data_IF_723448225307
#
_entry.id   IF_723448225307
#
_cell.length_a   1.000
_cell.length_b   1.000
_cell.length_c   1.000
_cell.angle_alpha   90.00
_cell.angle_beta   90.00
_cell.angle_gamma   90.00
#
_symmetry.space_group_name_H-M   'P 1'
#
loop_
_entity.id
_entity.type
_entity.pdbx_description
1 polymer ?
#
# COMPACT_ATOMS: atom_id res chain seq x y z
N UNK A 1 -24.53 -32.88 -0.61
CA UNK A 1 -24.61 -31.60 0.75
C UNK A 1 -22.77 -32.15 1.43
N UNK A 2 -22.62 -31.55 1.32
CA UNK A 2 -20.75 -31.13 1.90
C UNK A 2 -21.02 -30.17 2.78
N UNK A 3 -21.23 -29.92 4.36
CA UNK A 3 -20.89 -28.67 5.13
C UNK A 3 -20.08 -28.19 5.21
N UNK A 4 -19.92 -26.62 4.25
CA UNK A 4 -18.70 -25.94 4.85
C UNK A 4 -17.96 -25.79 6.05
N UNK A 5 -17.40 -25.61 6.77
CA UNK A 5 -17.09 -25.17 8.05
C UNK A 5 -16.69 -23.89 8.21
N UNK A 6 -18.08 -23.21 8.98
CA UNK A 6 -18.24 -21.96 10.09
C UNK A 6 -17.16 -21.17 9.99
N UNK A 7 -16.80 -20.34 9.89
CA UNK A 7 -15.57 -19.55 10.11
C UNK A 7 -15.52 -19.00 12.06
N UNK A 8 -14.94 -20.01 12.78
CA UNK A 8 -14.92 -19.55 13.65
C UNK A 8 -13.69 -18.81 13.92
N UNK A 9 -14.03 -17.77 14.55
CA UNK A 9 -13.18 -16.36 14.75
C UNK A 9 -12.49 -17.38 15.71
N UNK A 10 -11.12 -17.05 15.47
CA UNK A 10 -9.94 -17.51 16.65
C UNK A 10 -10.11 -16.30 17.83
N UNK A 11 -10.66 -16.80 19.27
CA UNK A 11 -10.28 -15.98 20.62
C UNK A 11 -8.74 -14.87 19.81
N UNK A 12 -8.95 -14.28 19.99
CA UNK A 12 -7.78 -13.58 20.30
C UNK A 12 -7.26 -13.03 21.38
N UNK A 13 -6.57 -14.04 21.48
CA UNK A 13 -5.70 -13.80 22.81
C UNK A 13 -4.93 -11.84 22.42
N UNK A 14 -4.86 -11.25 23.43
CA UNK A 14 -3.85 -10.23 23.08
C UNK A 14 -2.50 -9.62 22.94
N UNK A 15 -2.27 -9.44 21.49
CA UNK A 15 -0.83 -9.58 21.01
C UNK A 15 0.29 -9.47 21.76
N UNK A 16 1.00 -10.41 21.99
CA UNK A 16 2.13 -9.89 23.02
C UNK A 16 2.82 -9.27 22.14
N UNK A 17 3.26 -7.66 22.28
CA UNK A 17 3.84 -6.82 21.21
C UNK A 17 5.56 -6.96 21.91
N UNK A 18 5.93 -7.30 22.99
CA UNK A 18 7.55 -7.60 23.60
C UNK A 18 7.71 -8.98 23.05
N UNK A 19 7.00 -9.88 22.48
CA UNK A 19 7.79 -10.93 21.62
C UNK A 19 7.25 -10.59 20.56
N UNK A 20 7.19 -10.38 19.77
CA UNK A 20 6.68 -9.95 18.38
C UNK A 20 7.84 -8.61 18.10
N UNK A 21 8.43 -7.66 19.09
CA UNK A 21 9.78 -6.93 18.99
C UNK A 21 10.65 -7.59 18.70
N UNK A 22 10.82 -9.15 19.55
CA UNK A 22 12.26 -10.22 18.99
C UNK A 22 12.00 -10.80 17.95
N UNK A 23 10.98 -10.64 17.35
CA UNK A 23 11.13 -10.86 15.69
C UNK A 23 11.43 -10.34 14.68
N UNK A 24 11.75 -8.24 14.65
CA UNK A 24 12.46 -8.00 14.23
C UNK A 24 13.86 -7.08 14.66
N UNK A 25 15.08 -7.72 14.28
CA UNK A 25 16.77 -7.52 14.48
C UNK A 25 17.13 -5.81 14.52
N UNK A 26 16.29 -5.34 14.04
CA UNK A 26 16.28 -3.50 13.66
C UNK A 26 16.07 -2.94 15.35
N UNK A 27 14.88 -3.45 16.57
CA UNK A 27 14.62 -3.28 17.15
C UNK A 27 15.67 -2.84 18.40
N UNK A 28 17.04 -3.81 17.85
CA UNK A 28 17.87 -4.23 19.26
C UNK A 28 19.63 -2.84 18.80
N UNK A 29 18.97 -2.19 17.53
CA UNK A 29 20.34 -1.46 17.21
C UNK A 29 20.09 -0.30 16.53
N UNK A 30 18.12 0.32 17.16
CA UNK A 30 17.81 1.68 16.98
C UNK A 30 16.79 1.59 17.44
N UNK A 31 16.19 3.10 17.97
CA UNK A 31 15.00 2.95 17.79
C UNK A 31 14.47 3.61 16.58
N UNK A 32 13.91 2.85 15.31
CA UNK A 32 13.98 3.13 14.14
C UNK A 32 12.05 3.47 14.35
N UNK A 33 11.89 4.66 13.78
CA UNK A 33 10.65 5.30 13.81
C UNK A 33 10.48 6.02 12.50
N UNK A 34 10.68 5.27 11.53
CA UNK A 34 10.58 5.43 10.02
C UNK A 34 9.88 4.73 9.07
N UNK A 35 8.90 3.55 9.82
CA UNK A 35 8.10 2.60 8.93
C UNK A 35 7.67 3.26 7.82
N UNK A 36 7.34 4.79 7.86
CA UNK A 36 6.85 4.79 7.12
C UNK A 36 7.53 5.10 5.66
N UNK A 37 8.44 5.10 5.66
CA UNK A 37 9.42 5.23 4.44
C UNK A 37 9.83 3.71 4.19
N UNK A 38 9.90 2.46 4.60
CA UNK A 38 11.09 1.28 4.69
C UNK A 38 10.88 0.07 6.48
N UNK A 39 9.77 -0.47 6.01
CA UNK A 39 9.62 -1.14 7.50
C UNK A 39 10.57 -2.70 6.98
N UNK A 40 11.72 -2.76 8.05
CA UNK A 40 12.62 -4.09 8.47
C UNK A 40 11.64 -5.07 7.87
N UNK A 41 12.55 -6.01 7.89
CA UNK A 41 11.96 -7.75 7.90
C UNK A 41 11.81 -8.37 8.82
N UNK A 42 10.97 -8.86 8.87
CA UNK A 42 11.26 -10.06 10.46
C UNK A 42 12.29 -11.21 10.31
N UNK A 43 12.41 -11.91 11.27
CA UNK A 43 13.45 -13.02 11.73
C UNK A 43 12.71 -14.24 10.27
N UNK A 44 11.41 -14.12 10.28
CA UNK A 44 10.93 -14.77 9.84
C UNK A 44 10.99 -14.69 7.98
N UNK A 45 10.36 -13.57 7.98
CA UNK A 45 10.88 -13.55 6.24
C UNK A 45 11.98 -13.38 5.52
N UNK A 46 12.83 -13.02 6.58
CA UNK A 46 14.41 -13.07 6.07
C UNK A 46 14.77 -14.90 6.18
N UNK A 47 14.41 -15.54 7.33
CA UNK A 47 14.61 -16.93 6.72
C UNK A 47 14.00 -17.94 5.85
N UNK A 48 12.56 -16.72 5.39
CA UNK A 48 11.87 -17.64 3.87
C UNK A 48 12.92 -17.54 2.67
N UNK A 49 13.56 -16.26 2.62
CA UNK A 49 14.00 -15.08 2.00
C UNK A 49 15.42 -16.45 1.32
N UNK A 50 16.39 -17.18 2.55
CA UNK A 50 17.45 -17.12 2.82
C UNK A 50 17.46 -18.86 2.06
N UNK A 51 16.38 -19.41 2.43
CA UNK A 51 15.67 -21.12 1.66
C UNK A 51 15.77 -20.39 0.26
N UNK A 52 15.33 -19.73 -0.51
CA UNK A 52 15.14 -19.33 -1.57
C UNK A 52 16.49 -18.56 -2.20
N UNK A 53 16.91 -18.33 -1.68
CA UNK A 53 18.68 -17.81 -2.27
C UNK A 53 19.56 -19.14 -2.30
N UNK A 54 19.37 -20.38 -1.22
CA UNK A 54 20.01 -21.06 -1.24
C UNK A 54 19.67 -22.27 -1.90
N UNK A 55 18.11 -22.26 -2.46
CA UNK A 55 18.10 -23.35 -3.72
C UNK A 55 17.98 -22.52 -4.92
N UNK A 56 18.08 -21.79 -5.05
CA UNK A 56 18.63 -20.79 -6.19
C UNK A 56 20.36 -21.12 -6.50
N UNK A 57 20.65 -21.33 -5.70
CA UNK A 57 22.41 -21.25 -5.72
C UNK A 57 22.65 -22.72 -6.06
N UNK A 58 21.86 -23.72 -5.08
CA UNK A 58 22.28 -24.99 -4.92
C UNK A 58 21.40 -26.12 -6.19
N UNK A 59 19.89 -25.85 -6.01
CA UNK A 59 19.45 -26.20 -6.53
C UNK A 59 18.81 -27.66 -5.50
N UNK A 60 18.53 -27.59 -4.70
CA UNK A 60 18.58 -28.34 -3.79
C UNK A 60 17.18 -28.53 -2.79
N UNK A 61 16.08 -29.31 -3.29
CA UNK A 61 14.38 -29.63 -2.88
C UNK A 61 13.90 -29.56 -3.72
N UNK A 62 12.49 -29.41 -3.40
CA UNK A 62 11.56 -29.96 -4.26
C UNK A 62 11.35 -28.79 -5.26
N UNK A 63 10.82 -29.39 -6.71
CA UNK A 63 10.75 -28.44 -7.46
C UNK A 63 10.40 -27.13 -7.14
N UNK A 64 10.46 -25.74 -7.55
CA UNK A 64 10.36 -24.50 -7.12
C UNK A 64 9.27 -23.84 -7.49
N UNK A 65 8.66 -24.19 -9.22
CA UNK A 65 7.56 -24.04 -9.57
C UNK A 65 6.38 -23.97 -9.50
N UNK A 66 6.13 -25.23 -8.62
CA UNK A 66 4.70 -25.61 -7.52
C UNK A 66 4.68 -24.98 -6.13
N UNK A 67 6.15 -24.63 -5.69
CA UNK A 67 6.04 -24.20 -4.54
C UNK A 67 5.79 -22.41 -4.72
N UNK A 68 6.43 -21.99 -5.99
CA UNK A 68 6.21 -20.50 -6.40
C UNK A 68 4.89 -20.00 -6.86
N UNK A 69 4.24 -21.25 -7.31
CA UNK A 69 2.84 -21.21 -8.16
C UNK A 69 1.57 -20.70 -6.34
N UNK A 70 2.05 -21.91 -5.76
CA UNK A 70 1.41 -21.78 -3.92
C UNK A 70 1.33 -20.77 -3.71
N UNK A 71 2.47 -20.04 -3.10
CA UNK A 71 3.31 -19.06 -2.45
C UNK A 71 2.71 -17.59 -3.08
N UNK A 72 2.53 -17.23 -4.48
CA UNK A 72 2.13 -16.75 -5.25
C UNK A 72 0.49 -15.98 -4.85
N UNK A 73 0.00 -17.44 -5.26
CA UNK A 73 -1.26 -17.48 -4.54
C UNK A 73 -2.12 -17.23 -3.49
N UNK A 74 -1.44 -18.12 -2.51
CA UNK A 74 -1.34 -17.63 -0.98
C UNK A 74 -1.07 -16.35 -0.64
N UNK A 75 -0.22 -15.39 -1.06
CA UNK A 75 0.16 -13.99 -0.94
C UNK A 75 -1.22 -12.98 -1.81
N UNK A 76 -1.54 -13.54 -2.75
CA UNK A 76 -2.63 -13.02 -3.34
C UNK A 76 -4.24 -13.04 -2.12
N UNK A 77 -4.33 -14.17 -2.30
CA UNK A 77 -5.52 -14.69 -0.99
C UNK A 77 -5.28 -14.07 0.42
N UNK A 78 -4.18 -13.91 0.71
CA UNK A 78 -3.99 -13.54 1.98
C UNK A 78 -4.18 -11.76 1.85
N UNK A 79 -4.09 -11.02 1.13
CA UNK A 79 -4.52 -9.34 0.96
C UNK A 79 -5.04 -9.64 0.22
N UNK A 80 -6.33 -10.15 -0.47
CA UNK A 80 -7.79 -10.16 -0.79
C UNK A 80 -7.95 -10.15 0.46
N UNK A 81 -8.17 -10.95 1.73
CA UNK A 81 -8.78 -10.62 2.84
C UNK A 81 -8.77 -9.71 3.63
N UNK A 82 -7.24 -9.28 3.61
CA UNK A 82 -6.64 -8.18 4.29
C UNK A 82 -7.46 -6.98 4.12
N UNK A 83 -8.47 -6.65 2.79
CA UNK A 83 -8.99 -6.10 2.36
C UNK A 83 -10.60 -5.77 1.97
N UNK A 84 -10.79 -7.31 2.04
CA UNK A 84 -11.98 -6.99 2.42
C UNK A 84 -12.65 -7.57 0.23
N UNK A 85 -11.88 -8.39 -0.16
CA UNK A 85 -11.96 -8.19 -2.01
C UNK A 85 -11.52 -9.86 -1.72
N UNK A 86 -12.27 -9.69 -3.34
CA UNK A 86 -12.30 -11.19 -3.70
C UNK A 86 -10.95 -11.15 -4.55
N UNK A 87 -10.19 -13.12 -4.30
CA UNK A 87 -8.88 -12.80 -5.03
C UNK A 87 -8.87 -12.53 -6.50
N UNK A 88 -10.16 -12.84 -7.48
CA UNK A 88 -9.66 -12.37 -8.79
C UNK A 88 -10.07 -11.10 -9.26
N UNK A 89 -10.33 -10.12 -7.75
CA UNK A 89 -9.73 -8.69 -8.25
C UNK A 89 -8.32 -8.51 -7.99
N UNK A 90 -7.73 -9.27 -6.98
CA UNK A 90 -6.33 -8.52 -6.85
C UNK A 90 -5.21 -9.33 -8.39
N UNK A 91 -4.16 -8.06 -8.25
CA UNK A 91 -3.54 -8.54 -9.58
C UNK A 91 -2.31 -8.39 -8.78
N UNK A 92 -0.76 -8.56 -9.00
CA UNK A 92 0.46 -8.36 -8.78
C UNK A 92 1.19 -7.09 -9.38
N UNK A 93 1.38 -6.33 -8.82
CA UNK A 93 2.52 -5.07 -9.43
C UNK A 93 3.49 -5.01 -8.36
N UNK A 94 4.51 -4.23 -9.33
CA UNK A 94 6.01 -3.83 -8.99
C UNK A 94 5.89 -2.87 -7.76
N UNK A 95 4.98 -1.84 -8.09
CA UNK A 95 4.89 -0.95 -7.09
C UNK A 95 3.25 -0.01 -7.17
N UNK A 96 3.30 1.17 -5.82
CA UNK A 96 1.95 1.56 -6.42
C UNK A 96 1.78 2.43 -7.50
N UNK A 97 2.81 3.17 -7.51
CA UNK A 97 2.66 3.84 -8.82
C UNK A 97 2.78 3.29 -10.05
N UNK A 98 3.73 1.93 -10.46
CA UNK A 98 2.97 1.26 -11.37
C UNK A 98 1.83 0.91 -11.52
N UNK A 99 1.67 0.21 -10.25
CA UNK A 99 0.03 -0.23 -10.38
C UNK A 99 -1.08 0.93 -10.85
N UNK A 100 -0.74 2.13 -10.91
CA UNK A 100 -1.97 3.36 -10.57
C UNK A 100 -1.64 3.74 -11.92
N UNK A 101 -0.38 3.72 -12.87
CA UNK A 101 0.01 4.24 -13.90
C UNK A 101 -0.72 2.99 -15.19
N UNK A 102 -0.40 1.42 -14.61
CA UNK A 102 -1.28 0.75 -15.74
C UNK A 102 -2.63 0.67 -15.73
N UNK A 103 -3.13 0.74 -14.59
CA UNK A 103 -4.76 1.58 -14.22
C UNK A 103 -5.41 2.50 -15.57
N UNK A 104 -4.29 3.95 -15.23
CA UNK A 104 -4.55 5.22 -16.16
C UNK A 104 -4.57 4.96 -17.65
N UNK A 105 -3.69 4.02 -17.77
CA UNK A 105 -3.62 3.37 -18.96
C UNK A 105 -4.20 2.60 -19.89
N UNK A 106 -5.07 1.92 -18.86
CA UNK A 106 -5.86 0.90 -19.18
C UNK A 106 -7.42 1.49 -19.47
N UNK A 107 -7.53 2.70 -18.78
CA UNK A 107 -8.90 3.73 -18.78
C UNK A 107 -8.60 5.24 -19.46
N UNK A 108 -7.92 4.92 -20.69
CA UNK A 108 -7.45 5.84 -21.54
C UNK A 108 -8.67 6.52 -22.25
N UNK A 109 -9.73 5.46 -22.78
CA UNK A 109 -10.65 5.85 -23.48
C UNK A 109 -11.86 6.33 -22.50
N UNK A 110 -11.47 6.23 -21.05
CA UNK A 110 -12.63 6.48 -20.22
C UNK A 110 -12.40 7.98 -19.74
N UNK A 111 -11.08 8.36 -19.68
CA UNK A 111 -10.61 9.57 -19.23
C UNK A 111 -10.51 10.81 -20.12
N UNK A 112 -10.50 10.27 -21.65
CA UNK A 112 -10.51 11.22 -22.28
C UNK A 112 -11.42 12.00 -22.43
N UNK A 113 -11.29 13.25 -22.63
CA UNK A 113 -12.11 14.64 -22.23
C UNK A 113 -12.59 15.14 -20.89
N UNK A 114 -12.17 14.25 -20.33
CA UNK A 114 -12.55 14.69 -18.79
C UNK A 114 -11.52 15.15 -17.93
N UNK A 115 -11.56 15.12 -16.62
CA UNK A 115 -10.55 15.16 -15.58
C UNK A 115 -10.45 14.50 -14.73
N UNK A 116 -9.52 14.35 -14.01
CA UNK A 116 -8.88 14.31 -13.00
C UNK A 116 -9.03 15.17 -11.37
N UNK A 117 -9.75 14.40 -10.54
CA UNK A 117 -9.64 15.07 -8.97
C UNK A 117 -8.43 14.48 -8.05
N UNK A 118 -7.87 15.46 -7.58
CA UNK A 118 -6.68 14.93 -6.09
C UNK A 118 -7.39 15.95 -5.36
N UNK A 119 -5.82 15.44 -4.26
CA UNK A 119 -5.32 16.50 -3.30
C UNK A 119 -4.11 16.61 -2.91
N UNK A 120 -3.54 17.53 -2.62
CA UNK A 120 -1.89 17.95 -2.56
C UNK A 120 -1.65 17.44 -1.29
N UNK A 121 -2.13 16.73 -0.60
CA UNK A 121 -1.89 15.40 0.52
C UNK A 121 -1.15 13.89 0.14
N UNK A 122 -1.86 14.08 -1.32
CA UNK A 122 -1.48 12.75 -1.87
C UNK A 122 -0.09 12.60 -2.04
N UNK A 123 0.71 11.48 -2.60
CA UNK A 123 2.22 11.06 -2.62
C UNK A 123 2.49 11.35 -4.17
N UNK A 124 3.64 12.94 -4.14
CA UNK A 124 3.98 13.17 -5.19
C UNK A 124 4.21 12.99 -6.35
N UNK A 125 4.78 11.56 -6.17
CA UNK A 125 5.12 10.92 -7.41
C UNK A 125 3.74 10.98 -8.75
N UNK A 126 2.64 10.17 -7.68
CA UNK A 126 1.17 10.11 -8.39
C UNK A 126 0.99 11.74 -8.78
N UNK A 127 0.82 12.24 -7.79
CA UNK A 127 0.77 13.98 -8.91
C UNK A 127 1.57 14.16 -9.83
N UNK A 128 2.90 13.79 -10.08
CA UNK A 128 3.36 14.06 -11.08
C UNK A 128 3.10 12.68 -12.63
N UNK A 129 2.84 11.86 -12.01
CA UNK A 129 2.60 11.00 -12.71
C UNK A 129 0.67 11.48 -13.75
N UNK A 130 -0.14 12.51 -12.57
CA UNK A 130 -1.25 12.97 -13.16
C UNK A 130 -0.85 14.38 -14.10
N UNK A 131 0.06 15.01 -13.83
CA UNK A 131 0.23 16.27 -14.48
C UNK A 131 1.36 15.91 -15.43
N UNK A 132 1.81 14.40 -15.88
CA UNK A 132 2.11 13.80 -17.64
C UNK A 132 1.28 13.44 -17.92
N UNK A 133 -0.05 13.56 -17.72
CA UNK A 133 -1.17 13.22 -18.67
C UNK A 133 -1.96 14.58 -19.22
N UNK A 134 -1.83 15.45 -18.56
CA UNK A 134 -2.29 17.23 -18.83
C UNK A 134 -1.58 17.23 -20.46
N UNK A 135 -0.38 16.60 -20.54
CA UNK A 135 0.00 16.29 -22.44
C UNK A 135 -1.13 15.75 -23.13
N UNK A 136 -1.71 14.72 -22.85
CA UNK A 136 -2.51 13.80 -23.34
C UNK A 136 -4.04 15.14 -23.82
N UNK A 137 -4.29 16.06 -23.08
CA UNK A 137 -5.02 17.35 -23.18
C UNK A 137 -6.39 16.43 -21.63
N UNK A 138 -5.89 15.56 -20.98
CA UNK A 138 -6.38 15.56 -19.37
C UNK A 138 -6.29 16.85 -18.47
N UNK A 139 -7.45 17.08 -18.03
CA UNK A 139 -7.53 18.29 -16.99
C UNK A 139 -7.02 17.67 -15.87
N UNK A 140 -6.09 18.19 -15.21
CA UNK A 140 -5.85 17.96 -13.55
C UNK A 140 -6.30 18.77 -12.66
N UNK A 141 -6.91 18.82 -11.65
CA UNK A 141 -7.41 19.33 -10.76
C UNK A 141 -7.07 19.16 -9.04
N UNK A 142 -6.14 20.21 -8.79
CA UNK A 142 -5.62 19.39 -7.49
C UNK A 142 -6.01 20.23 -6.20
N UNK A 143 -6.80 19.88 -5.74
CA UNK A 143 -7.23 20.73 -4.19
C UNK A 143 -5.98 20.78 -3.05
N UNK A 144 -6.28 22.34 -3.19
CA UNK A 144 -5.47 22.47 -1.39
C UNK A 144 -5.89 21.93 -0.23
N UNK A 145 -4.90 21.66 0.39
CA UNK A 145 -5.54 21.45 2.00
C UNK A 145 -5.84 22.72 2.63
N UNK A 146 -6.93 22.15 3.66
CA UNK A 146 -6.98 23.47 4.68
C UNK A 146 -6.20 22.94 5.88
N UNK A 147 -5.27 23.30 6.49
CA UNK A 147 -5.12 23.05 8.38
C UNK A 147 -4.36 21.43 8.43
N UNK A 148 -3.97 21.47 7.20
CA UNK A 148 -3.36 19.90 7.22
C UNK A 148 -4.66 18.83 6.67
N UNK A 149 -5.94 19.38 6.44
CA UNK A 149 -6.88 18.40 6.36
C UNK A 149 -7.17 18.36 4.70
N UNK A 150 -8.29 17.42 4.21
CA UNK A 150 -8.51 17.38 3.10
C UNK A 150 -9.73 18.49 3.26
N UNK A 151 -10.30 19.36 2.07
CA UNK A 151 -11.31 20.35 2.04
C UNK A 151 -12.35 19.29 1.57
N UNK A 152 -13.43 18.79 2.09
CA UNK A 152 -14.39 18.10 1.67
C UNK A 152 -15.46 18.74 0.39
N UNK A 153 -15.45 20.25 1.09
CA UNK A 153 -16.63 21.44 0.30
C UNK A 153 -15.41 21.53 -0.81
N UNK A 154 -14.71 21.72 -1.18
CA UNK A 154 -13.70 22.18 -2.00
C UNK A 154 -13.28 20.81 -3.07
N UNK A 155 -13.39 19.59 -2.30
CA UNK A 155 -13.60 18.25 -2.92
C UNK A 155 -14.64 18.21 -4.11
N UNK A 156 -15.84 18.58 -3.05
CA UNK A 156 -17.67 18.46 -4.25
C UNK A 156 -17.51 19.40 -5.07
N UNK A 157 -17.16 20.76 -4.93
CA UNK A 157 -17.28 21.80 -5.94
C UNK A 157 -16.24 21.49 -7.29
N UNK A 158 -15.27 20.50 -6.79
CA UNK A 158 -14.08 20.23 -8.02
C UNK A 158 -14.25 18.96 -8.52
N UNK A 159 -15.40 18.01 -8.00
CA UNK A 159 -16.00 17.12 -8.71
C UNK A 159 -17.20 17.16 -9.71
N UNK A 160 -17.42 17.13 -10.82
CA UNK A 160 -18.23 17.37 -11.86
C UNK A 160 -18.91 16.53 -12.72
N UNK A 161 -19.65 16.93 -13.80
CA UNK A 161 -20.02 15.96 -14.69
C UNK A 161 -18.73 15.22 -15.86
N UNK A 162 -18.06 15.79 -16.29
CA UNK A 162 -16.82 15.49 -16.65
C UNK A 162 -15.56 14.52 -15.84
N UNK A 163 -16.12 14.91 -14.79
CA UNK A 163 -14.91 14.37 -13.85
C UNK A 163 -14.77 12.31 -13.87
N UNK A 164 -13.87 12.27 -14.87
CA UNK A 164 -13.87 10.45 -14.54
C UNK A 164 -13.35 10.00 -13.49
N UNK A 165 -12.31 10.23 -12.96
CA UNK A 165 -11.03 9.77 -11.59
C UNK A 165 -11.38 11.14 -10.39
N UNK A 166 -11.51 9.97 -9.32
CA UNK A 166 -10.99 10.66 -7.92
C UNK A 166 -9.97 9.91 -7.51
N UNK A 167 -8.97 10.44 -7.21
CA UNK A 167 -7.58 9.99 -6.40
C UNK A 167 -7.24 10.38 -5.27
N UNK A 168 -7.50 9.64 -4.42
CA UNK A 168 -6.81 10.33 -2.98
C UNK A 168 -5.90 8.87 -2.09
N UNK A 169 -5.29 9.47 -1.16
CA UNK A 169 -4.42 8.35 -0.39
C UNK A 169 -5.29 8.10 1.02
N UNK A 170 -5.81 6.57 1.28
CA UNK A 170 -6.40 6.68 2.31
C UNK A 170 -5.57 7.41 3.48
N UNK A 171 -4.68 6.66 3.82
CA UNK A 171 -3.09 7.63 4.88
C UNK A 171 -2.20 8.37 4.26
N UNK A 172 -2.11 9.86 4.40
CA UNK A 172 -1.82 10.51 3.90
C UNK A 172 0.21 10.05 3.98
N UNK A 173 1.02 10.41 3.36
CA UNK A 173 2.36 9.74 3.62
C UNK A 173 3.11 11.46 4.08
N UNK A 174 2.18 12.57 4.48
CA UNK A 174 3.11 13.95 4.52
C UNK A 174 2.26 13.67 5.94
N UNK A 175 1.47 13.68 6.37
CA UNK A 175 1.03 13.81 7.99
C UNK A 175 0.23 12.86 8.41
N UNK A 176 -0.22 11.79 7.75
CA UNK A 176 -0.70 10.76 8.50
C UNK A 176 -2.30 10.62 8.40
N UNK A 177 -2.66 12.21 8.00
CA UNK A 177 -4.59 11.83 7.73
C UNK A 177 -4.96 10.80 6.78
N UNK A 178 -6.38 10.33 8.20
CA UNK A 178 -7.22 9.12 7.27
C UNK A 178 -7.90 9.87 6.35
N UNK A 179 -7.90 10.11 5.14
CA UNK A 179 -9.04 10.30 4.15
C UNK A 179 -10.45 9.77 4.75
N UNK A 180 -11.72 10.55 5.00
CA UNK A 180 -12.67 9.43 4.43
C UNK A 180 -13.57 9.18 3.23
N UNK A 181 -12.64 8.35 2.63
CA UNK A 181 -13.15 7.47 1.22
C UNK A 181 -14.30 6.93 1.33
N UNK A 182 -15.07 6.81 2.08
CA UNK A 182 -16.71 6.39 1.77
C UNK A 182 -17.37 7.93 1.60
N UNK A 183 -16.94 8.98 2.28
CA UNK A 183 -17.66 10.26 1.42
C UNK A 183 -17.08 10.80 0.29
N UNK A 184 -16.10 10.64 0.06
CA UNK A 184 -15.58 10.90 -1.17
C UNK A 184 -15.72 9.80 -2.49
N UNK A 185 -15.88 8.66 -2.05
CA UNK A 185 -16.69 7.91 -2.74
C UNK A 185 -17.98 7.79 -3.28
N UNK A 186 -18.70 8.62 -2.08
CA UNK A 186 -20.31 8.91 -2.54
C UNK A 186 -20.35 10.05 -3.33
N UNK A 187 -19.20 11.14 -2.97
CA UNK A 187 -19.53 12.67 -3.75
C UNK A 187 -18.72 11.98 -5.24
N UNK A 188 -17.85 11.15 -5.56
CA UNK A 188 -17.50 10.52 -7.33
C UNK A 188 -18.25 9.82 -7.62
N UNK A 189 -19.36 8.80 -7.15
CA UNK A 189 -20.31 8.37 -7.68
C UNK A 189 -21.31 8.71 -8.06
N UNK A 190 -21.79 9.79 -6.93
CA UNK A 190 -22.81 10.16 -7.58
C UNK A 190 -23.07 11.85 -8.69
N UNK A 191 -21.56 11.35 -9.44
CA UNK A 191 -21.03 12.54 -10.48
C UNK A 191 -20.73 11.56 -11.76
N UNK A 192 -20.95 10.23 -11.61
CA UNK A 192 -20.36 8.94 -12.30
C UNK A 192 -18.80 8.59 -12.53
N UNK A 193 -17.98 9.60 -11.51
CA UNK A 193 -16.51 9.25 -11.33
C UNK A 193 -15.98 8.21 -10.65
N UNK A 194 -15.19 7.06 -11.12
CA UNK A 194 -14.69 6.62 -10.44
C UNK A 194 -13.69 6.50 -9.33
N UNK A 195 -13.43 6.16 -8.20
CA UNK A 195 -12.33 6.50 -6.85
C UNK A 195 -11.20 5.33 -7.50
N UNK A 196 -10.11 5.99 -7.51
CA UNK A 196 -9.11 5.29 -7.08
C UNK A 196 -8.10 5.62 -5.28
N UNK A 197 -7.71 4.60 -4.66
CA UNK A 197 -7.56 5.15 -3.47
C UNK A 197 -5.86 4.48 -3.40
N UNK A 198 -5.08 5.30 -3.23
CA UNK A 198 -4.06 4.83 -2.52
C UNK A 198 -3.63 4.53 -1.40
N UNK A 199 -3.42 3.25 -0.52
CA UNK A 199 -3.66 2.35 0.28
C UNK A 199 -1.97 2.17 0.80
N UNK A 200 -1.17 2.48 0.33
CA UNK A 200 0.41 2.28 0.07
C UNK A 200 0.91 2.33 2.18
N UNK A 201 0.20 3.37 2.57
CA UNK A 201 0.36 3.65 3.81
C UNK A 201 -0.63 3.45 5.16
N UNK A 202 -1.69 2.61 4.64
CA UNK A 202 -2.74 1.95 5.05
C UNK A 202 -2.83 0.60 5.36
N UNK A 203 -2.56 -0.01 4.67
CA UNK A 203 -2.48 -1.52 3.93
C UNK A 203 -1.70 -2.61 5.44
N UNK A 204 -1.99 -3.44 6.45
CA UNK A 204 -1.29 -3.49 7.32
C UNK A 204 -1.30 -2.87 8.25
N UNK A 205 -1.71 -1.37 8.45
CA UNK A 205 -1.89 -0.78 9.87
C UNK A 205 -2.65 -0.15 10.31
N UNK A 206 -4.12 -0.19 9.24
CA UNK A 206 -5.48 0.56 9.15
C UNK A 206 -6.23 -0.95 8.91
N UNK A 207 -7.17 -0.80 9.13
CA UNK A 207 -8.44 -1.98 8.52
C UNK A 207 -8.93 -1.10 7.18
N UNK A 208 -8.84 -2.16 6.64
CA UNK A 208 -9.65 -1.64 5.06
C UNK A 208 -10.74 -2.60 4.54
N UNK A 209 -11.81 -2.18 3.93
CA UNK A 209 -12.55 -2.92 3.34
C UNK A 209 -13.31 -2.25 2.23
N UNK A 210 -12.92 -2.48 1.21
CA UNK A 210 -12.91 -1.85 -0.27
C UNK A 210 -14.48 -2.08 -0.77
N UNK A 211 -15.37 -2.85 0.00
CA UNK A 211 -16.31 -2.78 -0.72
C UNK A 211 -17.25 -2.07 0.50
N UNK A 212 -17.16 -1.10 1.43
CA UNK A 212 -17.86 -0.69 2.72
C UNK A 212 -17.67 0.64 2.40
N UNK A 213 -15.72 1.08 1.83
CA UNK A 213 -15.14 2.25 1.41
C UNK A 213 -15.74 2.87 0.13
N UNK A 214 -16.56 1.91 -1.20
CA UNK A 214 -16.81 2.46 -1.83
C UNK A 214 -15.67 1.72 -2.99
N UNK A 215 -14.60 1.72 -2.99
CA UNK A 215 -13.37 2.04 -3.33
C UNK A 215 -13.29 1.20 -5.00
N UNK A 216 -13.04 1.63 -6.03
CA UNK A 216 -12.97 0.83 -7.27
C UNK A 216 -11.63 0.37 -7.79
N UNK A 217 -10.92 1.45 -7.19
CA UNK A 217 -9.63 0.20 -7.61
C UNK A 217 -8.24 0.98 -6.14
N UNK A 218 -7.84 0.49 -6.02
CA UNK A 218 -6.71 0.82 -5.04
C UNK A 218 -5.06 0.00 -5.68
N UNK A 219 -4.37 0.46 -4.58
CA UNK A 219 -2.85 0.00 -4.57
C UNK A 219 -1.62 0.09 -3.50
N UNK A 220 -1.03 -0.68 -3.38
CA UNK A 220 0.10 -0.85 -2.76
C UNK A 220 1.38 -1.31 -2.60
N UNK A 221 2.09 -1.07 -2.57
CA UNK A 221 3.84 -1.98 -2.74
C UNK A 221 3.88 -2.58 -1.37
N UNK A 222 4.68 -3.31 -0.70
CA UNK A 222 4.88 -4.66 0.29
C UNK A 222 5.58 -3.57 1.38
N UNK A 223 6.38 -3.09 0.85
CA UNK A 223 8.31 -2.28 1.69
C UNK A 223 7.97 -1.89 2.58
N UNK A 224 6.36 -1.35 3.00
CA UNK A 224 6.30 -0.64 3.97
C UNK A 224 5.28 -1.29 5.17
N UNK A 225 4.43 -1.18 5.90
CA UNK A 225 3.27 -1.61 6.00
C UNK A 225 2.87 -3.42 6.05
N UNK A 226 3.21 -3.30 4.56
CA UNK A 226 3.16 -5.14 5.10
C UNK A 226 4.59 -6.35 5.01
N UNK A 227 5.07 -4.84 5.24
CA UNK A 227 6.53 -5.52 5.89
C UNK A 227 7.99 -6.33 5.08
N UNK A 228 7.35 -6.32 3.62
CA UNK A 228 7.54 -7.01 2.57
C UNK A 228 8.80 -5.89 1.92
N UNK A 229 9.33 -6.72 0.69
CA UNK A 229 10.36 -6.06 0.08
C UNK A 229 10.19 -5.19 -1.42
N UNK A 230 10.58 -4.05 -1.85
CA UNK A 230 10.87 -3.25 -2.84
C UNK A 230 10.25 -4.25 -4.39
N UNK A 231 9.94 -3.51 -5.05
CA UNK A 231 9.46 -4.72 -6.17
C UNK A 231 8.29 -5.27 -6.48
N UNK A 232 7.81 -5.11 -4.99
CA UNK A 232 6.39 -6.22 -5.36
C UNK A 232 5.20 -5.43 -4.75
N UNK A 233 4.21 -5.61 -4.89
CA UNK A 233 2.89 -5.35 -4.45
C UNK A 233 1.87 -5.76 -5.22
N UNK A 234 0.83 -5.20 -4.75
CA UNK A 234 -1.09 -5.32 -5.11
C UNK A 234 -1.45 -4.16 -5.87
N UNK A 235 -2.19 -4.16 -6.95
CA UNK A 235 -3.74 -4.03 -7.80
C UNK A 235 -4.88 -4.53 -7.32
N UNK A 236 -5.82 -3.86 -6.57
CA UNK A 236 -6.86 -4.51 -6.66
C UNK A 236 -8.27 -3.52 -7.59
N UNK A 237 -8.28 -4.26 -8.39
CA UNK A 237 -9.75 -3.70 -9.60
C UNK A 237 -10.78 -4.01 -9.58
N UNK A 238 -12.05 -3.38 -8.81
CA UNK A 238 -13.33 -3.97 -9.05
C UNK A 238 -13.29 -5.06 -10.00
N UNK A 239 -14.35 -6.12 -9.81
CA UNK A 239 -14.61 -7.29 -10.89
C UNK A 239 -15.39 -6.52 -11.93
N UNK A 240 -16.40 -5.80 -11.55
CA UNK A 240 -17.69 -5.13 -12.81
C UNK A 240 -16.79 -4.09 -13.36
N UNK A 241 -15.50 -3.76 -13.28
CA UNK A 241 -14.39 -2.56 -14.02
C UNK A 241 -13.41 -3.37 -14.68
N UNK A 242 -13.07 -4.50 -15.00
CA UNK A 242 -12.19 -5.57 -15.50
C UNK A 242 -12.70 -5.52 -16.70
N UNK A 243 -11.63 -5.16 -17.68
CA UNK A 243 -11.78 -5.59 -18.65
C UNK A 243 -12.78 -4.96 -19.99
N UNK A 244 -13.44 -4.10 -18.90
CA UNK A 244 -14.12 -2.89 -19.66
C UNK A 244 -14.00 -0.86 -19.25
N UNK A 245 -13.61 -0.83 -18.08
CA UNK A 245 -13.87 0.25 -18.20
C UNK A 245 -11.99 0.32 -18.13
N UNK A 246 -11.53 -0.61 -17.10
CA UNK A 246 -10.02 -1.10 -16.95
C UNK A 246 -9.91 -1.87 -17.75
N UNK A 247 -9.42 -1.48 -18.98
CA UNK A 247 -8.40 -2.46 -20.18
C UNK A 247 -7.03 -2.91 -19.99
N UNK A 248 -6.47 -4.08 -20.10
CA UNK A 248 -5.13 -4.23 -19.97
C UNK A 248 -4.44 -3.62 -21.05
N UNK A 249 -3.10 -2.42 -20.03
CA UNK A 249 -2.87 -1.49 -21.11
C UNK A 249 -0.91 -2.24 -21.27
N UNK A 250 -0.68 -3.44 -21.06
CA UNK A 250 0.15 -3.77 -21.50
C UNK A 250 -0.60 -5.54 -21.63
N UNK A 251 0.83 -6.17 -22.28
CA UNK A 251 0.59 -7.75 -22.38
C UNK A 251 1.50 -8.56 -21.42
N UNK A 252 1.33 -9.20 -20.64
CA UNK A 252 2.34 -10.24 -19.79
C UNK A 252 2.72 -11.45 -20.94
N UNK A 253 4.02 -11.66 -20.75
CA UNK A 253 4.75 -12.45 -21.52
C UNK A 253 4.81 -13.68 -20.60
N UNK A 254 3.59 -14.36 -19.38
CA UNK A 254 4.04 -15.21 -18.90
C UNK A 254 2.88 -16.15 -18.31
N UNK A 255 2.21 -15.72 -17.84
CA UNK A 255 1.13 -16.35 -17.58
C UNK A 255 -0.20 -16.69 -17.73
N UNK A 256 -0.58 -15.58 -19.21
CA UNK A 256 -2.02 -15.71 -19.77
C UNK A 256 -2.55 -16.50 -21.29
N UNK A 257 -1.13 -16.98 -22.11
CA UNK A 257 -1.02 -17.71 -23.12
C UNK A 257 -1.70 -18.62 -22.78
N UNK A 258 -2.90 -19.04 -23.65
CA UNK A 258 -3.49 -19.85 -23.98
C UNK A 258 -2.68 -20.42 -25.97
N UNK A 259 -1.60 -20.03 -25.53
CA UNK A 259 -1.07 -19.93 -27.25
C UNK A 259 0.53 -20.64 -26.86
N UNK A 260 0.81 -20.98 -27.31
CA UNK A 260 2.63 -21.58 -27.46
C UNK A 260 3.43 -21.41 -29.05
N UNK A 261 3.69 -20.10 -29.07
CA UNK A 261 4.40 -19.51 -30.44
C UNK A 261 5.18 -20.36 -31.55
N UNK A 262 5.89 -21.33 -30.28
CA UNK A 262 6.98 -22.57 -31.31
C UNK A 262 5.95 -23.80 -31.88
N UNK A 263 4.65 -23.68 -31.26
CA UNK A 263 4.18 -24.93 -31.76
C UNK A 263 3.01 -24.58 -32.80
N UNK A 264 3.23 -23.75 -33.25
CA UNK A 264 2.48 -23.17 -34.71
C UNK A 264 2.94 -22.59 -35.53
N UNK A 265 4.67 -22.64 -35.70
CA UNK A 265 5.40 -21.89 -36.42
C UNK A 265 5.80 -23.32 -37.53
N UNK A 266 5.75 -24.45 -37.39
CA UNK A 266 5.58 -25.37 -38.64
C UNK A 266 4.58 -25.57 -39.05
N UNK A 267 2.88 -24.81 -38.55
CA UNK A 267 1.87 -25.18 -39.31
C UNK A 267 1.51 -24.04 -40.52
N UNK A 268 1.91 -23.70 -41.49
CA UNK A 268 1.27 -23.07 -42.29
C UNK A 268 -0.14 -22.82 -42.39
N UNK A 269 -0.92 -23.40 -42.25
CA UNK A 269 -2.53 -23.58 -42.40
C UNK A 269 -3.33 -23.46 -40.37
N UNK A 270 -2.30 -23.05 -39.70
CA UNK A 270 -2.46 -22.74 -37.94
C UNK A 270 -3.53 -21.54 -38.28
N UNK A 271 -4.69 -21.55 -37.24
CA UNK A 271 -5.21 -20.76 -37.32
C UNK A 271 -4.33 -19.39 -36.98
N UNK A 272 -5.20 -17.85 -36.90
CA UNK A 272 -4.01 -17.09 -36.93
C UNK A 272 -4.07 -16.66 -35.21
N UNK A 273 -2.59 -16.07 -34.32
CA UNK A 273 -2.36 -16.05 -33.06
C UNK A 273 -4.14 -15.06 -32.64
N UNK A 274 -4.89 -15.88 -31.30
CA UNK A 274 -5.67 -15.43 -30.50
C UNK A 274 -5.09 -15.18 -29.53
N UNK A 275 -4.62 -13.90 -29.18
CA UNK A 275 -4.72 -13.21 -27.49
C UNK A 275 -6.05 -13.47 -26.99
N UNK A 276 -6.15 -14.31 -25.74
CA UNK A 276 -7.32 -14.00 -25.26
C UNK A 276 -6.76 -13.39 -23.66
N UNK A 277 -6.77 -12.24 -23.26
CA UNK A 277 -6.91 -11.80 -21.92
C UNK A 277 -6.65 -12.99 -20.46
N UNK A 278 -6.29 -13.01 -19.65
CA UNK A 278 -6.54 -14.13 -18.66
C UNK A 278 -8.22 -13.01 -18.31
N UNK A 279 -8.46 -13.91 -17.42
CA UNK A 279 -10.13 -12.99 -16.59
C UNK A 279 -9.61 -13.44 -15.22
N UNK A 280 -9.84 -12.31 -14.78
CA UNK A 280 -9.86 -11.18 -13.45
C UNK A 280 -8.65 -10.13 -13.13
N UNK A 281 -8.21 -9.77 -12.19
CA UNK A 281 -7.41 -8.80 -12.37
C UNK A 281 -5.69 -9.17 -12.80
N UNK A 282 -5.67 -10.63 -12.76
CA UNK A 282 -4.37 -11.32 -13.12
C UNK A 282 -4.07 -10.37 -14.80
N UNK A 283 -5.10 -10.06 -15.78
CA UNK A 283 -5.08 -9.54 -16.83
C UNK A 283 -4.45 -7.86 -16.70
N UNK A 284 -3.84 -7.26 -15.80
CA UNK A 284 -2.79 -6.50 -15.27
C UNK A 284 -1.62 -6.55 -14.96
N UNK A 285 -0.92 -7.85 -14.83
CA UNK A 285 0.07 -8.44 -14.15
C UNK A 285 0.86 -8.06 -15.65
N UNK A 286 2.16 -7.34 -15.49
CA UNK A 286 3.11 -7.48 -16.50
C UNK A 286 4.23 -8.12 -16.09
N UNK A 287 4.39 -9.49 -17.06
CA UNK A 287 5.89 -10.28 -16.67
C UNK A 287 5.25 -11.31 -15.70
N UNK A 288 6.63 -11.50 -15.11
CA UNK A 288 6.63 -12.44 -14.32
C UNK A 288 6.91 -11.59 -12.33
N UNK A 289 5.89 -11.23 -11.60
CA UNK A 289 6.50 -10.90 -10.19
C UNK A 289 7.63 -11.31 -9.74
N UNK A 290 8.07 -10.75 -9.13
CA UNK A 290 9.24 -11.23 -7.93
C UNK A 290 8.93 -12.16 -7.46
N UNK A 291 9.69 -13.09 -7.43
CA UNK A 291 9.46 -14.67 -6.63
C UNK A 291 10.36 -14.18 -4.96
N UNK A 292 11.04 -13.36 -4.76
CA UNK A 292 11.68 -13.24 -3.44
C UNK A 292 10.26 -12.27 -2.64
N UNK A 293 9.58 -11.14 -3.70
CA UNK A 293 8.75 -10.58 -3.29
C UNK A 293 7.42 -11.20 -3.07
N UNK A 294 6.92 -12.37 -3.75
CA UNK A 294 5.74 -13.32 -3.29
C UNK A 294 6.26 -13.81 -1.90
N UNK A 295 6.98 -14.51 -1.60
CA UNK A 295 8.03 -14.86 -0.51
C UNK A 295 7.42 -14.39 0.76
N UNK A 296 8.28 -12.66 0.88
CA UNK A 296 8.04 -12.12 1.49
C UNK A 296 6.57 -12.06 1.91
N UNK A 297 6.11 -11.63 1.01
CA UNK A 297 4.63 -10.98 1.47
C UNK A 297 3.77 -11.95 1.82
N UNK A 298 3.58 -13.27 1.25
CA UNK A 298 3.45 -14.55 2.12
C UNK A 298 3.35 -14.49 3.32
N UNK A 299 4.72 -14.37 3.92
CA UNK A 299 5.38 -14.45 5.29
C UNK A 299 4.57 -13.79 6.49
N UNK A 300 5.19 -12.09 5.62
CA UNK A 300 4.24 -10.66 6.08
C UNK A 300 2.87 -10.62 6.50
N UNK A 301 1.86 -11.13 5.54
CA UNK A 301 0.68 -11.02 5.52
C UNK A 301 0.13 -12.22 6.46
N UNK A 302 0.62 -13.18 6.30
CA UNK A 302 0.40 -14.75 7.45
C UNK A 302 0.51 -13.96 8.87
N UNK A 303 1.54 -13.59 9.52
CA UNK A 303 2.05 -12.50 10.64
C UNK A 303 0.91 -11.78 10.58
N UNK A 304 0.49 -10.39 9.94
CA UNK A 304 -0.43 -9.78 9.70
C UNK A 304 -1.62 -9.87 10.36
N UNK A 305 -2.05 -11.21 9.69
CA UNK A 305 -3.40 -11.95 9.61
C UNK A 305 -3.48 -12.65 11.19
N UNK A 306 -2.36 -13.37 11.61
CA UNK A 306 -2.33 -13.36 13.13
C UNK A 306 -2.18 -12.66 13.88
N UNK A 307 -1.36 -11.65 14.03
CA UNK A 307 -1.96 -10.01 14.91
C UNK A 307 -2.90 -9.34 14.77
N UNK A 308 -3.43 -9.36 13.96
CA UNK A 308 -4.85 -8.60 13.82
C UNK A 308 -4.54 -6.82 13.12
N UNK A 309 -5.14 -6.06 12.28
CA UNK A 309 -4.77 -4.98 11.89
C UNK A 309 -5.57 -4.19 12.77
N UNK A 310 -6.45 -4.53 13.40
CA UNK A 310 -6.67 -3.51 14.84
C UNK A 310 -5.88 -3.86 15.80
N UNK A 311 -5.18 -4.73 16.56
CA UNK A 311 -4.51 -5.17 17.58
C UNK A 311 -2.99 -3.87 16.91
N UNK A 312 -2.78 -4.03 15.78
CA UNK A 312 -1.31 -3.49 14.91
C UNK A 312 -1.98 -1.65 14.82
N UNK A 313 -2.80 -1.28 14.67
CA UNK A 313 -3.31 0.02 15.04
C UNK A 313 -3.62 0.00 16.08
N UNK A 314 -3.85 -0.36 17.70
CA UNK A 314 -4.04 -0.12 18.89
C UNK A 314 -2.85 0.02 19.47
N UNK A 315 -1.62 -0.62 19.17
CA UNK A 315 -0.29 -0.68 19.33
C UNK A 315 0.11 0.62 19.32
N UNK A 316 0.06 0.74 17.49
CA UNK A 316 0.80 1.78 17.02
C UNK A 316 0.44 3.20 17.49
N UNK A 317 -1.06 3.61 17.56
CA UNK A 317 -2.07 4.68 18.05
C UNK A 317 -1.03 5.12 20.03
N UNK A 318 -0.59 3.79 20.60
CA UNK A 318 -0.53 4.15 22.27
C UNK A 318 0.54 4.57 21.50
N UNK A 319 1.57 4.71 20.89
CA UNK A 319 3.16 5.16 20.86
C UNK A 319 2.34 6.46 20.25
N UNK A 320 1.68 6.80 19.26
CA UNK A 320 1.53 8.23 18.26
C UNK A 320 0.47 9.31 19.14
N UNK A 321 -0.16 8.72 19.98
CA UNK A 321 -1.06 9.48 20.87
C UNK A 321 -0.21 10.13 21.99
N UNK A 322 0.80 9.34 22.25
CA UNK A 322 2.12 10.19 23.83
C UNK A 322 3.09 10.81 22.80
N UNK A 323 3.27 10.61 21.57
CA UNK A 323 4.18 11.73 20.80
C UNK A 323 3.26 13.10 20.51
N UNK A 324 2.11 13.00 20.26
CA UNK A 324 1.29 14.12 19.76
C UNK A 324 1.26 14.66 21.31
N UNK A 325 1.04 14.02 22.35
CA UNK A 325 1.19 14.91 23.78
C UNK A 325 2.16 15.61 24.63
N UNK A 326 3.74 14.75 24.15
CA UNK A 326 4.77 15.16 24.41
C UNK A 326 5.34 16.32 24.09
N UNK A 327 5.47 15.98 22.60
CA UNK A 327 6.71 16.99 21.12
C UNK A 327 5.80 18.15 21.90
N UNK A 328 4.19 18.73 21.68
CA UNK A 328 4.41 20.14 21.25
C UNK A 328 4.84 20.84 22.64
N UNK A 329 4.84 20.17 23.73
CA UNK A 329 5.66 20.71 25.19
C UNK A 329 7.08 20.93 24.57
N UNK A 330 7.80 20.26 24.07
CA UNK A 330 9.09 20.41 23.79
C UNK A 330 8.58 21.46 22.36
N UNK A 331 8.43 21.94 22.21
CA UNK A 331 8.17 23.26 21.07
C UNK A 331 7.78 22.79 19.55
N UNK A 332 7.30 21.57 19.27
CA UNK A 332 7.47 21.14 18.01
C UNK A 332 5.80 21.08 17.54
N UNK A 333 5.54 21.46 16.83
CA UNK A 333 3.37 21.91 16.29
C UNK A 333 3.23 20.79 15.95
N UNK A 334 1.68 19.86 15.73
CA UNK A 334 1.54 18.87 15.24
C UNK A 334 1.30 19.50 14.03
N UNK A 335 1.25 18.40 12.88
CA UNK A 335 0.81 19.17 11.66
C UNK A 335 -0.59 17.59 11.21
N UNK A 336 -0.26 16.71 12.14
CA UNK A 336 -1.66 15.75 11.94
C UNK A 336 -2.83 16.11 12.94
N UNK A 337 -3.85 16.04 12.56
CA UNK A 337 -5.16 15.60 13.17
C UNK A 337 -5.29 15.29 14.63
N UNK A 338 -5.20 15.69 15.49
CA UNK A 338 -5.56 14.99 16.49
C UNK A 338 -6.55 13.54 16.79
N UNK A 339 -7.54 13.46 16.11
CA UNK A 339 -8.14 12.41 15.90
C UNK A 339 -7.62 11.32 14.97
N UNK A 340 -6.58 11.42 14.61
CA UNK A 340 -6.29 10.64 13.58
C UNK A 340 -5.68 9.55 14.24
N UNK A 341 -6.01 7.98 13.61
CA UNK A 341 -5.68 7.12 14.08
C UNK A 341 -4.23 6.23 12.98
N UNK A 342 -3.80 6.63 12.50
CA UNK A 342 -2.78 6.46 11.85
C UNK A 342 -1.87 6.02 12.76
N UNK A 343 -1.06 5.26 12.07
CA UNK A 343 1.07 5.07 12.96
C UNK A 343 1.53 6.09 12.36
N UNK A 344 1.34 7.21 11.53
CA UNK A 344 2.34 8.15 11.29
C UNK A 344 1.18 9.61 12.40
N UNK A 345 2.64 10.37 12.46
CA UNK A 345 2.34 11.34 12.94
C UNK A 345 3.79 12.46 12.74
N UNK A 346 3.40 13.58 12.26
CA UNK A 346 4.79 15.05 11.94
C UNK A 346 3.97 15.82 12.51
N UNK A 347 5.29 16.87 12.59
CA UNK A 347 5.20 17.69 13.22
C UNK A 347 6.36 18.70 12.36
N UNK A 348 6.29 20.28 12.38
CA UNK A 348 7.20 21.52 11.98
C UNK A 348 8.29 21.13 13.46
N UNK A 349 9.29 21.29 12.50
CA UNK A 349 10.68 21.40 13.67
C UNK A 349 11.04 22.82 13.58
N UNK A 350 11.79 23.57 14.74
CA UNK A 350 11.90 24.91 14.59
C UNK A 350 13.66 24.81 14.18
N UNK A 351 14.20 23.86 14.71
CA UNK A 351 15.43 23.64 13.73
C UNK A 351 15.88 22.34 13.49
N UNK A 352 15.66 21.87 11.96
CA UNK A 352 15.58 20.50 11.88
C UNK A 352 16.92 20.43 11.54
N UNK A 353 17.85 20.88 11.15
CA UNK A 353 19.43 20.24 11.32
C UNK A 353 19.57 19.65 12.73
N UNK A 354 19.63 20.44 13.94
CA UNK A 354 20.12 20.39 15.62
C UNK A 354 18.97 19.54 16.19
N UNK A 355 17.75 19.18 15.11
CA UNK A 355 17.09 17.77 15.67
C UNK A 355 17.53 16.46 15.25
N UNK A 356 17.84 16.75 13.90
CA UNK A 356 17.91 15.31 13.05
C UNK A 356 19.80 15.25 13.85
N UNK A 357 20.35 16.30 14.39
CA UNK A 357 21.93 15.83 14.54
C UNK A 357 21.66 14.91 16.67
N UNK A 358 20.76 15.68 17.09
CA UNK A 358 19.94 15.22 18.54
C UNK A 358 19.63 13.94 18.61
N UNK A 359 18.55 13.49 17.26
CA UNK A 359 18.06 12.39 17.37
C UNK A 359 19.33 10.70 16.77
N UNK A 360 20.23 11.72 15.60
CA UNK A 360 21.21 10.52 15.25
C UNK A 360 22.30 10.21 16.63
N UNK A 361 22.42 11.28 17.06
CA UNK A 361 23.92 11.21 18.29
C UNK A 361 23.20 10.42 19.35
N UNK A 362 21.35 10.10 19.10
CA UNK A 362 20.73 8.96 20.31
C UNK A 362 20.73 7.83 19.51
N UNK A 363 20.72 7.17 18.26
CA UNK A 363 20.56 6.53 17.53
C UNK A 363 18.82 6.21 17.40
N UNK A 364 17.97 7.17 17.40
CA UNK A 364 16.90 7.41 16.78
C UNK A 364 17.02 7.63 15.42
N UNK A 365 15.78 6.80 14.59
CA UNK A 365 15.56 6.82 13.55
C UNK A 365 14.43 7.62 12.90
N UNK A 366 13.85 8.50 12.00
CA UNK A 366 12.60 9.24 11.64
C UNK A 366 12.96 10.28 10.61
N UNK A 367 12.14 10.22 9.48
CA UNK A 367 12.45 11.29 8.52
C UNK A 367 11.61 12.35 8.57
N UNK A 368 12.96 13.80 8.15
CA UNK A 368 12.49 14.76 7.82
C UNK A 368 11.93 15.02 6.53
N UNK A 369 11.14 15.72 6.18
CA UNK A 369 10.28 15.76 5.00
C UNK A 369 10.30 17.58 4.84
N UNK A 370 9.85 17.50 3.79
CA UNK A 370 9.88 18.85 2.98
C UNK A 370 10.73 20.26 3.73
N UNK A 371 11.68 19.88 4.56
CA UNK A 371 12.46 20.83 4.93
C UNK A 371 12.54 20.65 6.26
N UNK A 372 11.60 21.19 6.98
CA UNK A 372 10.83 21.24 8.64
C UNK A 372 10.13 19.82 8.89
N UNK A 373 9.26 19.19 8.23
CA UNK A 373 8.61 18.68 8.99
C UNK A 373 8.94 17.55 9.44
N UNK A 374 9.17 16.81 10.55
CA UNK A 374 9.20 15.60 10.97
C UNK A 374 8.70 14.64 11.20
N UNK A 375 8.45 13.81 10.75
CA UNK A 375 7.70 12.62 10.13
C UNK A 375 7.91 11.36 11.41
N UNK A 376 7.22 10.90 12.13
CA UNK A 376 7.61 9.70 13.20
C UNK A 376 6.62 8.80 12.83
N UNK A 377 7.01 7.57 12.86
CA UNK A 377 6.03 6.11 11.93
C UNK A 377 6.60 4.95 13.22
N UNK A 378 5.91 4.79 14.19
CA UNK A 378 6.08 3.37 15.06
C UNK A 378 5.48 2.12 14.22
N UNK A 379 5.97 1.05 14.45
CA UNK A 379 5.42 0.34 14.05
C UNK A 379 4.93 -1.64 15.49
N UNK A 380 4.73 -2.26 14.73
CA UNK A 380 4.45 -3.27 15.86
C UNK A 380 5.17 -3.97 16.90
N UNK A 381 6.64 -3.15 16.38
CA UNK A 381 7.97 -3.72 17.20
C UNK A 381 8.71 -2.74 17.95
N UNK A 382 8.23 -1.67 17.62
CA UNK A 382 8.37 -0.69 18.38
C UNK A 382 7.53 -0.21 19.70
N UNK A 383 8.44 0.15 21.15
CA UNK A 383 7.66 0.31 22.37
C UNK A 383 7.86 1.57 22.74
N UNK A 384 7.25 1.91 24.24
CA UNK A 384 7.61 2.90 24.75
C UNK A 384 8.76 3.27 25.02
N UNK A 385 9.83 2.41 25.36
CA UNK A 385 10.68 3.00 25.42
C UNK A 385 11.55 3.49 24.31
N UNK A 386 10.98 3.18 22.94
CA UNK A 386 11.41 3.80 21.84
C UNK A 386 11.03 5.34 21.58
N UNK A 387 10.02 5.57 21.91
CA UNK A 387 9.54 7.30 22.32
C UNK A 387 10.40 7.93 23.34
N UNK A 388 10.50 7.10 24.33
CA UNK A 388 10.86 7.76 25.42
C UNK A 388 12.53 8.20 25.15
N UNK A 389 13.43 7.37 24.33
CA UNK A 389 14.63 7.85 23.94
C UNK A 389 14.33 8.78 23.06
N UNK A 390 13.19 8.89 21.80
CA UNK A 390 13.19 10.04 21.17
C UNK A 390 12.59 11.73 21.78
N UNK A 391 12.10 11.39 22.99
CA UNK A 391 11.81 12.24 23.77
C UNK A 391 12.72 13.35 24.23
N UNK A 392 13.52 12.16 24.67
CA UNK A 392 14.68 12.60 25.58
C UNK A 392 16.15 13.27 24.61
N UNK A 393 16.29 12.56 23.29
CA UNK A 393 16.92 13.35 22.45
C UNK A 393 16.82 14.66 21.85
N UNK A 394 14.90 14.94 22.04
CA UNK A 394 14.89 16.40 21.66
C UNK A 394 14.49 17.61 22.55
N UNK A 395 14.55 16.63 23.75
CA UNK A 395 14.36 17.66 24.86
C UNK A 395 15.90 18.45 24.76
#
# INVERSE_FOLDING_TARGET
MSEQPSGGELPAHPADFERIRKDFPRARTAAFLDNASSHPLSVHSTAALHRYVEWLSHGVGEPWWPAWAGNRDDAQGLFARLIHADREEIAFARSTVEAESNVLNGMAEHLAGGNIVTCDLAYSAVLYNYQMRQQDGLEIRVVPNVDWQIDMDAMERSIDGDTRLVSVALVSNVNGLIADVRALSELAHARGALLFVDIMQAAGAVPIDVQAMGIDMAACSTFKWLMGVKGYGFLYVRANLQGSVVKPSQHSGGVSFNYEPWTNRLDPEAEPIHFKPTEGAGQYEVSYPSYEGAICAQESLRFIHEVGVEAIRTHARSLTDRLQVELPRLGYTSITPRANDSPIVSFTTPDPTAAMAKLRAAGVHVAMRFGDKMRIAPSVYNNQDDVSQLLEALA
#
